data_IF_320736007710
#
_entry.id   IF_320736007710
#
_cell.length_a   1.000
_cell.length_b   1.000
_cell.length_c   1.000
_cell.angle_alpha   90.00
_cell.angle_beta   90.00
_cell.angle_gamma   90.00
#
_symmetry.space_group_name_H-M   'P 1'
#
loop_
_entity.id
_entity.type
_entity.pdbx_description
1 polymer ?
#
# COMPACT_ATOMS: atom_id res chain seq x y z
N UNK A 1 39.40 12.53 14.41
CA UNK A 1 38.93 13.44 15.35
C UNK A 1 37.91 12.25 15.83
N UNK A 2 38.51 11.85 17.25
CA UNK A 2 37.67 10.79 17.56
C UNK A 2 36.59 11.61 18.68
N UNK A 3 35.04 11.85 18.34
CA UNK A 3 34.11 12.50 19.13
C UNK A 3 33.75 12.36 20.46
N UNK A 4 33.85 12.92 21.44
CA UNK A 4 33.28 12.70 22.84
C UNK A 4 32.25 13.06 23.11
N UNK A 5 31.73 12.73 24.12
CA UNK A 5 30.09 12.98 24.47
C UNK A 5 29.59 14.04 24.62
N UNK A 6 31.11 15.28 25.44
CA UNK A 6 30.66 16.31 25.39
C UNK A 6 30.84 17.50 24.12
N UNK A 7 31.89 17.21 23.09
CA UNK A 7 31.70 17.73 22.14
C UNK A 7 30.03 17.40 21.32
N UNK A 8 29.75 16.24 21.51
CA UNK A 8 28.45 16.03 20.97
C UNK A 8 27.16 16.29 21.77
N UNK A 9 27.38 16.38 22.70
CA UNK A 9 26.44 17.45 23.89
C UNK A 9 26.07 19.25 23.32
N UNK A 10 27.30 19.58 23.19
CA UNK A 10 27.71 20.71 22.73
C UNK A 10 27.17 21.46 21.48
N UNK A 11 27.36 20.41 20.06
CA UNK A 11 26.60 20.59 19.14
C UNK A 11 25.12 20.14 19.07
N UNK A 12 24.75 19.46 19.83
CA UNK A 12 23.07 18.85 20.21
C UNK A 12 22.61 20.30 20.88
N UNK A 13 23.24 20.59 21.45
CA UNK A 13 22.71 21.77 22.34
C UNK A 13 22.37 23.61 21.39
N UNK A 14 23.88 23.44 20.34
CA UNK A 14 23.77 24.16 19.37
C UNK A 14 22.72 24.42 18.39
N UNK A 15 22.30 23.04 18.14
CA UNK A 15 21.27 22.91 17.11
C UNK A 15 19.93 23.26 17.90
N UNK A 16 19.65 22.45 18.79
CA UNK A 16 18.47 22.97 19.96
C UNK A 16 18.65 23.38 21.31
N UNK A 17 18.44 24.59 21.33
CA UNK A 17 18.95 25.40 22.44
C UNK A 17 17.54 25.19 23.66
N UNK A 18 16.39 25.05 23.04
CA UNK A 18 15.11 25.26 24.30
C UNK A 18 14.97 23.82 24.26
N UNK A 19 15.71 22.69 23.55
CA UNK A 19 15.02 21.42 24.00
C UNK A 19 15.21 20.44 25.62
N UNK A 20 16.03 20.75 26.40
CA UNK A 20 16.13 20.39 27.79
C UNK A 20 16.44 18.78 27.29
N UNK A 21 17.24 18.35 26.24
CA UNK A 21 17.41 16.98 25.86
C UNK A 21 18.97 16.59 26.69
N UNK A 22 19.18 15.46 27.63
CA UNK A 22 20.69 15.13 27.77
C UNK A 22 20.55 13.78 27.06
N UNK A 23 22.58 13.65 26.86
CA UNK A 23 22.29 12.69 26.09
C UNK A 23 23.66 11.99 27.12
N UNK A 24 22.95 10.19 27.39
CA UNK A 24 23.40 9.98 28.87
C UNK A 24 24.33 8.59 27.90
N UNK A 25 24.47 8.23 27.06
CA UNK A 25 25.21 7.20 26.53
C UNK A 25 25.47 7.46 24.89
N UNK A 26 26.74 7.59 25.10
CA UNK A 26 27.60 7.95 23.34
C UNK A 26 28.68 6.97 23.45
N UNK A 27 29.13 6.75 22.17
CA UNK A 27 30.02 5.82 21.84
C UNK A 27 30.68 6.23 20.52
N UNK A 28 30.04 5.85 19.54
CA UNK A 28 30.20 6.70 18.01
C UNK A 28 29.23 7.00 17.28
N UNK A 29 29.53 8.05 15.97
CA UNK A 29 28.25 8.51 15.08
C UNK A 29 27.28 7.44 14.91
N UNK A 30 27.86 6.24 14.49
CA UNK A 30 26.92 5.83 13.70
C UNK A 30 26.61 4.44 14.79
N UNK A 31 26.76 4.37 16.28
CA UNK A 31 26.20 3.58 17.22
C UNK A 31 24.73 4.04 17.33
N UNK A 32 24.25 3.42 18.27
CA UNK A 32 23.01 3.47 18.70
C UNK A 32 23.03 4.71 19.97
N UNK A 33 22.43 5.73 20.66
CA UNK A 33 22.54 6.85 21.27
C UNK A 33 21.53 7.03 22.25
N UNK A 34 21.65 7.13 23.53
CA UNK A 34 20.47 7.04 24.70
C UNK A 34 20.68 8.50 25.33
N UNK A 35 19.45 9.05 24.80
CA UNK A 35 18.88 10.21 25.23
C UNK A 35 17.39 10.22 26.10
N UNK A 36 17.90 12.14 27.34
CA UNK A 36 16.86 11.65 28.12
C UNK A 36 15.69 12.92 27.64
N UNK A 37 14.39 12.73 26.91
CA UNK A 37 13.73 13.48 27.05
C UNK A 37 12.68 14.12 27.63
N UNK A 38 12.28 15.24 28.09
CA UNK A 38 11.43 15.89 29.21
C UNK A 38 9.76 15.02 29.14
N UNK A 39 9.62 15.00 27.85
CA UNK A 39 8.25 14.18 27.73
C UNK A 39 8.24 13.14 27.64
N UNK A 40 8.95 12.40 27.07
CA UNK A 40 8.97 10.91 27.01
C UNK A 40 9.88 10.01 28.06
N UNK A 41 11.27 10.68 28.60
CA UNK A 41 11.59 9.69 29.29
C UNK A 41 12.72 9.07 28.22
N UNK A 42 13.59 8.60 28.65
CA UNK A 42 14.91 7.61 28.37
C UNK A 42 14.23 7.13 26.87
N UNK A 43 15.19 7.50 25.79
CA UNK A 43 14.72 6.82 24.55
C UNK A 43 16.17 6.68 23.58
N UNK A 44 16.15 5.67 23.52
CA UNK A 44 17.21 4.83 22.51
C UNK A 44 16.94 5.09 21.19
N UNK A 45 17.85 6.33 20.45
CA UNK A 45 18.17 6.43 19.12
C UNK A 45 18.99 5.59 18.08
N UNK A 46 18.95 5.38 17.07
CA UNK A 46 19.61 4.53 16.61
C UNK A 46 20.78 4.87 15.94
N UNK A 47 21.24 5.87 15.84
CA UNK A 47 22.39 6.60 15.24
C UNK A 47 22.50 8.35 15.70
N UNK A 48 23.63 8.45 16.23
CA UNK A 48 24.07 9.77 17.05
C UNK A 48 24.15 10.82 15.33
N UNK A 49 23.91 10.80 14.43
CA UNK A 49 24.21 11.63 13.34
C UNK A 49 22.80 11.89 12.74
N UNK A 50 22.01 10.58 12.41
CA UNK A 50 20.56 10.94 12.51
C UNK A 50 19.92 11.49 13.31
N UNK A 51 19.82 12.05 14.65
CA UNK A 51 19.28 12.77 15.41
C UNK A 51 20.04 14.57 15.20
N UNK A 52 21.76 14.49 14.98
CA UNK A 52 21.78 15.73 14.31
C UNK A 52 21.65 16.30 12.87
N UNK A 53 20.92 15.22 12.39
CA UNK A 53 20.65 15.82 11.05
C UNK A 53 18.95 16.11 10.76
N UNK A 54 18.40 15.58 11.93
CA UNK A 54 16.58 15.55 11.79
C UNK A 54 16.36 16.63 12.26
N UNK A 55 15.06 17.47 12.12
CA UNK A 55 14.57 18.66 12.52
C UNK A 55 14.02 18.56 13.70
N UNK A 56 13.93 17.49 14.08
CA UNK A 56 13.50 17.64 15.71
C UNK A 56 14.54 16.78 16.65
N UNK A 57 14.64 17.28 18.30
CA UNK A 57 15.68 16.90 19.19
C UNK A 57 15.29 15.59 19.61
N UNK A 58 13.85 14.74 19.96
CA UNK A 58 13.54 13.54 20.07
C UNK A 58 12.81 13.34 18.50
N UNK A 59 13.25 11.97 18.28
CA UNK A 59 12.36 10.71 17.44
C UNK A 59 11.26 10.79 18.21
N UNK A 60 10.78 10.74 19.43
CA UNK A 60 9.08 10.53 19.35
C UNK A 60 8.44 11.82 19.39
N UNK A 61 8.87 12.55 20.09
CA UNK A 61 8.32 13.89 19.48
C UNK A 61 8.10 14.71 18.22
N UNK A 62 8.99 13.86 16.90
CA UNK A 62 9.18 14.13 15.27
C UNK A 62 7.58 13.55 15.19
N UNK A 63 7.91 11.84 15.48
CA UNK A 63 6.97 11.19 15.14
C UNK A 63 4.96 11.68 15.07
N UNK A 64 5.10 12.12 16.40
CA UNK A 64 3.65 12.22 16.95
C UNK A 64 3.60 13.85 16.53
N UNK A 65 4.18 14.62 15.59
CA UNK A 65 3.55 15.81 15.08
C UNK A 65 3.43 15.66 13.37
N UNK A 66 4.05 14.47 13.08
CA UNK A 66 3.82 14.16 11.66
C UNK A 66 2.91 12.96 11.69
N UNK A 67 2.29 12.28 12.55
CA UNK A 67 1.39 11.65 12.65
C UNK A 67 -0.17 12.81 12.57
N UNK A 68 0.39 13.70 13.48
CA UNK A 68 -1.02 14.54 13.37
C UNK A 68 -1.15 15.35 11.83
N UNK A 69 0.08 15.73 11.14
CA UNK A 69 -0.24 16.05 9.67
C UNK A 69 -0.51 15.24 8.91
N UNK A 70 0.05 13.93 9.09
CA UNK A 70 -0.75 12.43 8.22
C UNK A 70 -2.81 12.36 8.75
N UNK A 71 -2.81 12.76 9.83
CA UNK A 71 -4.45 12.57 10.00
C UNK A 71 -4.67 13.82 9.76
N UNK A 72 -4.06 14.78 9.33
CA UNK A 72 -4.87 16.11 8.84
C UNK A 72 -5.18 16.18 7.63
N UNK A 73 -4.20 14.78 6.86
CA UNK A 73 -4.03 14.63 5.01
C UNK A 73 -5.51 13.78 5.34
N UNK A 74 -5.37 13.25 6.21
CA UNK A 74 -6.20 11.77 5.94
C UNK A 74 -7.73 12.73 6.20
N UNK A 75 -8.08 13.43 5.92
CA UNK A 75 -8.77 14.58 6.72
C UNK A 75 -10.11 14.62 5.23
N UNK A 76 -9.70 14.47 4.15
CA UNK A 76 -10.35 13.89 2.88
C UNK A 76 -11.06 12.79 2.51
N UNK A 77 -10.50 11.55 3.76
CA UNK A 77 -11.05 10.21 3.57
C UNK A 77 -12.13 10.21 4.68
N UNK A 78 -13.70 10.91 4.73
CA UNK A 78 -14.34 10.04 5.54
C UNK A 78 -14.43 9.30 6.67
N UNK A 79 -14.51 9.75 7.79
CA UNK A 79 -14.84 9.59 8.91
C UNK A 79 -16.12 10.05 9.57
N UNK A 80 -17.12 10.29 8.75
CA UNK A 80 -18.59 10.22 8.88
C UNK A 80 -18.61 9.40 9.42
N UNK A 81 -19.54 9.26 10.91
CA UNK A 81 -20.60 8.45 11.40
C UNK A 81 -21.60 8.71 10.14
N UNK A 82 -22.08 6.81 9.69
CA UNK A 82 -22.58 6.69 8.90
C UNK A 82 -24.20 7.07 9.07
N UNK A 83 -24.32 8.58 9.11
CA UNK A 83 -25.89 9.16 8.69
C UNK A 83 -26.86 8.09 8.00
N UNK A 84 -28.11 8.19 7.81
CA UNK A 84 -28.88 7.32 7.13
C UNK A 84 -29.20 7.79 6.16
N UNK A 85 -28.44 9.11 5.61
CA UNK A 85 -28.15 9.46 4.12
C UNK A 85 -27.11 8.90 3.63
N UNK A 86 -26.01 8.62 4.41
CA UNK A 86 -24.68 8.27 3.98
C UNK A 86 -24.91 6.61 3.64
N UNK A 87 -25.80 6.22 5.06
CA UNK A 87 -26.27 4.57 4.02
C UNK A 87 -26.92 4.02 2.71
N UNK A 88 -27.63 5.32 2.58
CA UNK A 88 -28.59 4.95 1.39
C UNK A 88 -27.93 5.71 0.25
N UNK A 89 -27.33 6.66 -0.05
CA UNK A 89 -26.00 7.27 -0.82
C UNK A 89 -25.03 5.90 -1.15
N UNK A 90 -24.55 5.35 -0.02
CA UNK A 90 -24.24 3.87 -0.41
C UNK A 90 -24.21 3.05 -0.88
N UNK A 91 -25.77 2.77 -0.66
CA UNK A 91 -26.71 1.34 -1.39
C UNK A 91 -26.93 1.99 -2.78
N UNK A 92 -27.29 3.41 -3.13
CA UNK A 92 -27.20 3.99 -4.69
C UNK A 92 -25.92 3.94 -5.39
N UNK A 93 -24.75 3.99 -4.95
CA UNK A 93 -23.40 3.56 -5.12
C UNK A 93 -22.88 1.90 -5.73
N UNK A 94 -23.67 1.08 -4.70
CA UNK A 94 -23.54 -0.42 -4.71
C UNK A 94 -24.22 -0.97 -6.21
N UNK A 95 -25.21 0.12 -6.16
CA UNK A 95 -26.25 -0.81 -7.49
C UNK A 95 -25.86 0.21 -8.94
N UNK A 96 -25.14 1.05 -8.95
CA UNK A 96 -24.66 2.27 -10.06
C UNK A 96 -23.47 1.33 -10.71
N UNK A 97 -22.75 0.48 -9.72
CA UNK A 97 -21.39 0.00 -9.86
C UNK A 97 -20.88 -1.52 -9.69
N UNK A 98 -22.00 -2.71 -10.27
CA UNK A 98 -21.63 -4.32 -9.97
C UNK A 98 -20.15 -4.56 -9.79
N UNK A 99 -19.14 -3.72 -9.81
CA UNK A 99 -17.59 -4.44 -9.77
C UNK A 99 -16.67 -4.22 -8.75
N UNK A 100 -16.64 -3.44 -8.10
CA UNK A 100 -16.01 -2.46 -7.41
C UNK A 100 -16.86 -1.79 -5.45
N UNK A 101 -17.46 -2.75 -5.33
CA UNK A 101 -17.75 -2.73 -3.75
C UNK A 101 -17.39 -3.67 -2.83
N UNK A 102 -16.08 -3.54 -2.92
CA UNK A 102 -15.58 -4.24 -1.55
C UNK A 102 -15.43 -3.61 -0.41
N UNK A 103 -16.13 -3.59 0.55
CA UNK A 103 -15.68 -2.72 1.91
C UNK A 103 -15.00 -3.56 3.19
N UNK A 104 -14.37 -2.85 3.75
CA UNK A 104 -13.30 -3.30 4.47
C UNK A 104 -13.95 -3.34 5.58
N UNK A 105 -14.06 -4.13 6.49
CA UNK A 105 -14.83 -4.87 7.79
C UNK A 105 -13.76 -4.10 8.88
N UNK A 106 -12.99 -3.56 8.69
CA UNK A 106 -11.61 -3.02 9.98
C UNK A 106 -11.19 -4.54 10.55
N UNK A 107 -11.90 -5.32 10.79
CA UNK A 107 -11.38 -6.40 11.92
C UNK A 107 -9.52 -7.25 11.04
N UNK A 108 -8.93 -7.14 12.05
CA UNK A 108 -7.48 -7.88 11.92
C UNK A 108 -7.29 -8.71 13.03
N UNK A 109 -7.01 -10.04 13.04
CA UNK A 109 -6.01 -10.89 13.83
C UNK A 109 -5.06 -11.54 13.33
N UNK A 110 -4.04 -11.75 14.20
CA UNK A 110 -2.98 -13.30 13.59
C UNK A 110 -3.60 -14.26 13.37
N UNK A 111 -3.11 -15.23 12.69
CA UNK A 111 -3.64 -16.17 12.84
C UNK A 111 -2.38 -16.85 13.08
N UNK A 112 -2.56 -18.64 13.38
CA UNK A 112 -1.72 -19.61 13.91
C UNK A 112 -0.32 -19.49 13.65
N UNK A 113 -0.33 -18.86 12.21
CA UNK A 113 1.31 -18.47 11.41
C UNK A 113 2.07 -17.36 12.17
N UNK A 114 1.29 -16.57 13.44
CA UNK A 114 1.68 -15.40 13.35
C UNK A 114 1.51 -14.59 12.26
N UNK A 115 0.80 -14.35 11.20
CA UNK A 115 0.56 -13.83 9.93
C UNK A 115 -0.43 -12.44 10.30
N UNK A 116 -0.95 -11.21 9.91
CA UNK A 116 -1.90 -10.21 9.84
C UNK A 116 -2.21 -11.17 9.07
N UNK A 117 -3.97 -11.09 9.51
CA UNK A 117 -4.96 -11.55 8.60
C UNK A 117 -6.35 -10.17 8.41
N UNK A 118 -6.83 -10.07 7.13
CA UNK A 118 -7.87 -8.73 7.09
C UNK A 118 -8.99 -9.29 7.18
N UNK A 119 -10.23 -8.95 7.63
CA UNK A 119 -11.28 -9.34 7.10
C UNK A 119 -12.34 -8.46 6.30
N UNK A 120 -12.76 -8.61 5.19
CA UNK A 120 -13.33 -7.54 4.08
C UNK A 120 -15.01 -8.30 3.62
N UNK A 121 -15.76 -7.52 3.43
CA UNK A 121 -17.02 -7.81 2.75
C UNK A 121 -17.33 -7.43 1.31
N UNK A 122 -16.99 -8.29 0.59
CA UNK A 122 -18.05 -8.24 -0.87
C UNK A 122 -19.38 -8.67 -0.66
N UNK A 123 -20.13 -7.55 -1.77
CA UNK A 123 -21.11 -7.49 -1.87
C UNK A 123 -21.61 -8.97 -2.46
N UNK A 124 -20.69 -9.24 -3.53
CA UNK A 124 -21.17 -10.75 -4.37
C UNK A 124 -20.79 -11.80 -3.58
N UNK A 125 -19.59 -12.13 -2.89
CA UNK A 125 -18.98 -13.18 -2.29
C UNK A 125 -19.36 -13.65 -1.00
N UNK A 126 -19.63 -12.20 -0.35
CA UNK A 126 -19.87 -12.04 1.43
C UNK A 126 -18.31 -11.94 2.16
N UNK A 127 -18.22 -12.59 3.14
CA UNK A 127 -17.24 -12.26 4.10
C UNK A 127 -16.03 -12.69 3.82
N UNK A 128 -14.45 -12.31 3.61
CA UNK A 128 -13.84 -12.93 3.37
C UNK A 128 -12.41 -12.59 3.81
N UNK A 129 -11.18 -13.24 3.70
CA UNK A 129 -10.17 -13.05 4.98
C UNK A 129 -8.78 -13.10 4.07
N UNK A 130 -8.15 -12.27 3.98
CA UNK A 130 -6.66 -12.04 3.91
C UNK A 130 -5.24 -11.78 4.34
N UNK A 131 -4.40 -12.46 4.26
CA UNK A 131 -3.17 -12.35 4.97
C UNK A 131 -2.25 -10.58 4.41
N UNK A 132 -1.88 -9.93 5.24
CA UNK A 132 -0.87 -9.03 4.94
C UNK A 132 0.02 -9.32 3.72
N UNK A 133 0.44 -8.75 2.76
CA UNK A 133 0.97 -8.84 1.79
C UNK A 133 0.68 -9.43 0.09
N UNK A 134 -0.85 -9.73 0.23
CA UNK A 134 -1.38 -9.63 -1.05
C UNK A 134 -2.08 -8.62 -1.35
N UNK A 135 -1.49 -7.84 -2.36
CA UNK A 135 -1.91 -6.98 -3.20
C UNK A 135 -3.28 -6.43 -2.60
N UNK A 136 -3.76 -5.33 -2.32
CA UNK A 136 -5.14 -5.02 -1.88
C UNK A 136 -6.10 -4.61 -3.04
N UNK A 137 -6.06 -4.94 -4.43
CA UNK A 137 -7.00 -5.03 -5.36
C UNK A 137 -8.34 -5.59 -5.17
N UNK A 138 -8.87 -5.47 -4.02
CA UNK A 138 -10.99 -5.73 -3.83
C UNK A 138 -10.55 -7.45 -3.91
N UNK A 139 -11.91 -8.36 -3.68
CA UNK A 139 -12.58 -9.24 -4.01
C UNK A 139 -11.32 -10.40 -4.56
N UNK A 140 -10.36 -11.59 -4.05
CA UNK A 140 -10.02 -12.35 -4.68
C UNK A 140 -10.96 -12.89 -5.65
N UNK A 141 -12.18 -13.58 -5.36
CA UNK A 141 -13.36 -13.90 -5.95
C UNK A 141 -13.50 -13.23 -7.53
N UNK A 142 -13.62 -12.04 -7.22
CA UNK A 142 -14.12 -11.00 -8.13
C UNK A 142 -12.81 -11.01 -9.24
N UNK A 143 -11.50 -11.03 -8.29
CA UNK A 143 -10.39 -11.00 -8.99
C UNK A 143 -10.69 -12.32 -10.06
N UNK A 144 -10.11 -13.23 -9.98
CA UNK A 144 -10.40 -14.52 -10.68
C UNK A 144 -11.39 -14.74 -11.93
N UNK A 145 -12.81 -14.26 -11.43
CA UNK A 145 -13.76 -14.49 -12.58
C UNK A 145 -13.61 -13.27 -13.79
N UNK A 146 -12.86 -11.93 -13.51
CA UNK A 146 -12.58 -11.16 -14.01
C UNK A 146 -11.17 -11.82 -14.75
N UNK A 147 -10.06 -12.16 -14.81
CA UNK A 147 -9.31 -12.94 -15.13
C UNK A 147 -10.00 -14.33 -15.92
N UNK A 148 -10.82 -15.09 -15.37
CA UNK A 148 -11.37 -16.21 -16.44
C UNK A 148 -12.36 -15.89 -17.46
N UNK A 149 -12.90 -14.59 -17.48
CA UNK A 149 -13.62 -13.70 -18.07
C UNK A 149 -12.78 -13.44 -19.55
N UNK A 150 -11.41 -12.41 -18.76
CA UNK A 150 -10.39 -11.96 -20.34
C UNK A 150 -9.91 -13.11 -20.65
N UNK A 151 -9.57 -14.52 -20.14
CA UNK A 151 -9.20 -15.44 -21.01
C UNK A 151 -10.46 -16.12 -21.97
N UNK A 152 -11.73 -15.81 -21.42
CA UNK A 152 -12.75 -16.59 -22.03
C UNK A 152 -12.53 -15.58 -23.37
N UNK A 153 -12.96 -14.27 -23.23
CA UNK A 153 -12.83 -13.63 -24.24
C UNK A 153 -11.81 -13.69 -25.18
N UNK A 154 -10.74 -13.40 -24.91
CA UNK A 154 -9.43 -13.90 -25.67
C UNK A 154 -9.56 -15.11 -26.57
N UNK A 155 -9.80 -16.17 -25.47
CA UNK A 155 -10.23 -17.60 -26.41
C UNK A 155 -10.92 -17.49 -27.57
N UNK A 156 -12.33 -16.92 -27.67
CA UNK A 156 -13.47 -16.45 -28.27
C UNK A 156 -12.74 -15.50 -29.61
N UNK A 157 -11.70 -14.94 -29.20
CA UNK A 157 -11.00 -13.84 -30.35
C UNK A 157 -10.20 -14.84 -31.09
N UNK A 158 -9.61 -15.56 -30.70
CA UNK A 158 -8.90 -16.50 -31.29
C UNK A 158 -9.10 -17.34 -32.05
N UNK A 159 -10.59 -17.96 -31.82
CA UNK A 159 -11.22 -18.81 -32.20
C UNK A 159 -11.92 -18.56 -33.40
N UNK A 160 -12.53 -17.12 -32.85
CA UNK A 160 -13.24 -16.49 -34.53
C UNK A 160 -12.22 -16.29 -35.19
N UNK A 161 -10.94 -15.68 -35.62
CA UNK A 161 -9.93 -15.42 -35.73
C UNK A 161 -9.67 -17.03 -37.14
N UNK A 162 -9.68 -18.15 -36.59
CA UNK A 162 -9.36 -19.38 -37.14
C UNK A 162 -10.47 -19.37 -37.96
N UNK A 163 -12.12 -19.38 -37.60
CA UNK A 163 -12.78 -19.52 -38.46
C UNK A 163 -12.62 -18.48 -39.15
N UNK A 164 -12.26 -17.62 -39.75
CA UNK A 164 -12.47 -16.59 -40.77
C UNK A 164 -11.45 -16.72 -41.86
N UNK A 165 -9.73 -17.27 -40.74
CA UNK A 165 -9.02 -17.51 -41.96
C UNK A 165 -9.59 -18.95 -42.73
N UNK A 166 -10.15 -20.00 -41.60
CA UNK A 166 -10.69 -21.02 -42.49
C UNK A 166 -11.72 -20.73 -43.75
N UNK A 167 -13.07 -20.14 -43.20
CA UNK A 167 -14.05 -19.44 -44.53
C UNK A 167 -13.15 -19.19 -45.87
N UNK A 168 -12.22 -18.24 -45.48
CA UNK A 168 -11.73 -17.40 -46.43
C UNK A 168 -10.81 -18.17 -46.81
N UNK A 169 -10.10 -19.62 -46.78
CA UNK A 169 -9.41 -20.35 -47.28
C UNK A 169 -10.03 -21.56 -48.42
N UNK A 170 -11.31 -21.48 -48.16
CA UNK A 170 -12.65 -22.20 -48.56
C UNK A 170 -12.87 -21.36 -49.90
N UNK A 171 -12.87 -20.04 -50.02
CA UNK A 171 -13.26 -19.40 -50.83
C UNK A 171 -12.50 -18.83 -52.03
N UNK A 172 -11.10 -18.70 -51.96
CA UNK A 172 -10.02 -18.88 -52.60
C UNK A 172 -9.54 -20.31 -53.19
N UNK A 173 -9.78 -21.01 -53.96
CA UNK A 173 -9.56 -22.36 -54.39
C UNK A 173 -8.06 -22.24 -54.72
N UNK A 174 -6.89 -22.78 -54.33
CA UNK A 174 -5.83 -22.27 -54.26
C UNK A 174 -4.97 -23.12 -55.80
N UNK A 175 -6.26 -23.29 -56.48
CA UNK A 175 -6.13 -24.38 -57.71
C UNK A 175 -6.08 -23.35 -58.56
N UNK A 176 -6.47 -22.09 -58.86
CA UNK A 176 -6.76 -20.82 -59.64
C UNK A 176 -5.35 -20.01 -59.38
N UNK A 177 -4.37 -20.22 -58.64
CA UNK A 177 -2.47 -19.72 -59.25
C UNK A 177 -1.95 -20.65 -60.11
N UNK A 178 -2.25 -20.14 -61.20
CA UNK A 178 -1.73 -20.86 -62.38
C UNK A 178 -0.02 -20.39 -62.51
N UNK A 179 0.36 -21.52 -62.34
CA UNK A 179 2.10 -21.33 -62.41
C UNK A 179 2.45 -20.66 -63.99
N UNK A 180 2.75 -19.30 -63.37
CA UNK A 180 3.42 -18.44 -64.53
C UNK A 180 4.92 -18.82 -64.49
N UNK A 181 4.85 -19.38 -65.85
CA UNK A 181 6.35 -20.02 -66.08
C UNK A 181 7.32 -18.77 -66.05
N UNK A 182 8.31 -18.51 -65.83
CA UNK A 182 9.38 -17.70 -66.16
C UNK A 182 9.87 -17.77 -67.72
N UNK A 183 10.10 -16.87 -67.60
CA UNK A 183 10.59 -16.69 -69.13
C UNK A 183 12.19 -16.34 -69.20
#
# INVERSE_FOLDING_TARGET
MALNLSTIQARFDKKFPSSGIVLSDFTRTDAPITLTCPIHGKIQASKASNILASKHPCPQCGNAKSDKAGIAHIKGANRGVLTEEGIKGLQALLDTAPGAACTMTGKTYKNDAGMYVYEFACVLHGLQSRTKGETARGCPVCGQERKLATFKRQGQAVKTMYENLRNAAIKYPYSLVGSVRAK
#
